data_IF_726886526595
#
_entry.id   IF_726886526595
#
_cell.length_a   1.000
_cell.length_b   1.000
_cell.length_c   1.000
_cell.angle_alpha   90.00
_cell.angle_beta   90.00
_cell.angle_gamma   90.00
#
_symmetry.space_group_name_H-M   'P 1'
#
loop_
_entity.id
_entity.type
_entity.pdbx_description
1 polymer ?
#
# COMPACT_ATOMS: atom_id res chain seq x y z
N UNK A 1 11.69 15.85 17.65
CA UNK A 1 11.58 15.72 16.50
C UNK A 1 10.64 16.45 15.78
N UNK A 2 10.88 17.57 14.86
CA UNK A 2 9.56 17.74 14.46
C UNK A 2 8.69 16.79 13.50
N UNK A 3 7.89 16.97 14.13
CA UNK A 3 5.96 15.97 13.74
C UNK A 3 5.98 16.19 12.46
N UNK A 4 6.35 15.60 11.28
CA UNK A 4 6.21 16.30 9.76
C UNK A 4 4.77 15.82 9.62
N UNK A 5 3.38 17.10 10.07
CA UNK A 5 2.18 16.62 9.90
C UNK A 5 2.10 17.24 8.28
N UNK A 6 1.90 15.87 7.92
CA UNK A 6 1.35 15.80 6.67
C UNK A 6 -0.26 16.74 6.66
N UNK A 7 -0.32 17.51 5.96
CA UNK A 7 -1.74 17.94 6.34
C UNK A 7 -2.47 17.95 4.85
N UNK A 8 -1.42 16.63 4.26
CA UNK A 8 -2.87 16.67 2.82
C UNK A 8 -4.41 16.08 3.51
N UNK A 9 -4.91 15.89 2.39
CA UNK A 9 -6.08 15.46 2.74
C UNK A 9 -6.26 13.77 2.38
N UNK A 10 -6.51 13.34 3.74
CA UNK A 10 -6.65 11.89 4.24
C UNK A 10 -8.41 11.63 3.56
N UNK A 11 -8.14 10.23 3.04
CA UNK A 11 -9.40 9.06 2.76
C UNK A 11 -9.70 8.22 3.69
N UNK A 12 -10.61 7.19 4.42
CA UNK A 12 -10.16 6.22 5.28
C UNK A 12 -10.64 5.37 4.37
N UNK A 13 -9.80 4.28 4.27
CA UNK A 13 -10.45 2.59 3.45
C UNK A 13 -9.92 1.60 4.45
N UNK A 14 -11.12 1.37 5.54
CA UNK A 14 -10.99 0.47 5.69
C UNK A 14 -10.66 -1.08 5.36
N UNK A 15 -9.69 -1.54 6.30
CA UNK A 15 -8.70 -3.21 5.76
C UNK A 15 -9.71 -3.93 6.52
N UNK A 16 -10.17 -5.23 5.59
CA UNK A 16 -10.17 -6.58 6.61
C UNK A 16 -9.09 -6.87 7.30
N UNK A 17 -8.87 -7.83 7.92
CA UNK A 17 -7.70 -8.30 8.58
C UNK A 17 -7.00 -9.31 7.62
N UNK A 18 -7.55 -9.68 6.80
CA UNK A 18 -6.91 -10.69 5.49
C UNK A 18 -6.42 -9.78 4.82
N UNK A 19 -6.75 -8.50 4.42
CA UNK A 19 -6.15 -7.26 3.62
C UNK A 19 -5.08 -7.09 4.19
N UNK A 20 -4.95 -6.74 5.51
CA UNK A 20 -4.34 -6.36 6.39
C UNK A 20 -2.87 -6.91 6.26
N UNK A 21 -3.08 -9.10 6.22
CA UNK A 21 -2.05 -9.14 6.03
C UNK A 21 -1.60 -9.46 5.10
N UNK A 22 -1.97 -8.71 3.63
CA UNK A 22 -1.79 -9.41 2.50
C UNK A 22 -0.96 -7.85 1.79
N UNK A 23 -1.90 -6.80 2.23
CA UNK A 23 -0.37 -5.07 2.05
C UNK A 23 0.60 -5.44 3.39
N UNK A 24 0.51 -5.45 3.96
CA UNK A 24 1.67 -5.67 5.07
C UNK A 24 2.98 -6.30 4.50
N UNK A 25 2.82 -8.09 3.71
CA UNK A 25 3.31 -8.88 3.35
C UNK A 25 4.22 -8.25 1.66
N UNK A 26 2.86 -7.51 0.94
CA UNK A 26 3.39 -6.65 -0.07
C UNK A 26 4.19 -5.31 -0.25
N UNK A 27 4.05 -4.69 1.17
CA UNK A 27 4.85 -3.81 1.51
C UNK A 27 5.94 -4.28 1.51
N UNK A 28 6.09 -5.24 2.71
CA UNK A 28 7.60 -5.82 3.26
C UNK A 28 8.51 -6.70 2.35
N UNK A 29 7.67 -7.44 1.13
CA UNK A 29 8.63 -7.95 0.36
C UNK A 29 8.90 -6.59 -0.41
N UNK A 30 8.40 -5.89 -0.49
CA UNK A 30 8.61 -4.50 -1.81
C UNK A 30 10.03 -3.64 -0.71
N UNK A 31 9.81 -3.38 0.54
CA UNK A 31 11.14 -3.08 1.21
C UNK A 31 12.39 -3.66 1.69
N UNK A 32 12.32 -5.23 1.32
CA UNK A 32 13.75 -5.73 1.47
C UNK A 32 14.00 -5.76 0.19
N UNK A 33 13.72 -6.03 -0.89
CA UNK A 33 13.85 -6.05 -2.11
C UNK A 33 14.75 -4.53 -2.73
N UNK A 34 13.61 -3.55 -2.03
CA UNK A 34 14.24 -1.49 -2.45
C UNK A 34 15.48 -1.57 -0.85
N UNK A 35 15.70 -2.26 -0.18
CA UNK A 35 17.06 -2.02 1.30
C UNK A 35 18.40 -2.70 0.55
N UNK A 36 18.33 -3.61 -0.40
CA UNK A 36 19.14 -4.01 -0.98
C UNK A 36 20.37 -3.49 -1.30
N UNK A 37 21.88 -3.65 -0.99
CA UNK A 37 22.76 -3.22 -1.37
C UNK A 37 23.01 -2.49 -2.76
N UNK A 38 23.17 -3.56 -3.38
CA UNK A 38 22.72 -3.49 -4.54
C UNK A 38 21.25 -3.63 -5.97
N UNK A 39 20.37 -2.80 -4.70
CA UNK A 39 19.24 -2.39 -5.72
C UNK A 39 19.11 -1.34 -6.14
N UNK A 40 19.30 -1.21 -7.39
CA UNK A 40 18.96 -0.07 -8.36
C UNK A 40 16.88 0.30 -8.39
N UNK A 41 16.59 0.81 -6.60
CA UNK A 41 15.69 1.24 -7.05
C UNK A 41 15.17 2.12 -6.12
N UNK A 42 13.98 2.94 -5.86
CA UNK A 42 13.91 4.29 -5.47
C UNK A 42 14.26 3.63 -3.82
N UNK A 43 14.43 4.12 -2.81
CA UNK A 43 14.36 4.51 -1.44
C UNK A 43 12.95 3.59 -0.92
N UNK A 44 12.31 2.84 -0.02
CA UNK A 44 11.00 2.80 0.36
C UNK A 44 10.32 3.20 1.35
N UNK A 45 10.79 4.60 1.46
CA UNK A 45 10.00 5.53 2.31
C UNK A 45 8.75 5.31 3.01
N UNK A 46 8.03 5.63 1.42
CA UNK A 46 6.64 5.44 1.77
C UNK A 46 5.97 4.71 1.90
N UNK A 47 6.35 2.98 1.73
CA UNK A 47 6.23 1.67 1.93
C UNK A 47 6.66 1.29 3.53
N UNK A 48 7.48 1.98 3.96
CA UNK A 48 7.87 2.16 5.43
C UNK A 48 7.14 2.88 6.10
N UNK A 49 6.51 3.58 6.02
CA UNK A 49 5.43 4.96 6.64
C UNK A 49 3.89 4.12 6.15
N UNK A 50 3.45 3.44 5.20
CA UNK A 50 2.58 2.73 4.84
C UNK A 50 2.29 1.24 6.13
N UNK A 51 3.46 0.63 5.66
CA UNK A 51 3.96 -0.43 6.97
C UNK A 51 3.58 -0.12 8.41
N UNK A 52 4.12 0.97 9.17
CA UNK A 52 4.04 1.30 10.25
C UNK A 52 2.55 1.74 10.26
N UNK A 53 1.58 2.19 9.22
CA UNK A 53 0.25 2.53 9.44
C UNK A 53 -0.64 1.53 9.56
N UNK A 54 -0.35 0.54 8.89
CA UNK A 54 -0.66 -0.96 8.96
C UNK A 54 -0.90 -1.47 10.15
N UNK A 55 -0.12 -1.58 10.65
CA UNK A 55 0.45 -2.52 12.58
C UNK A 55 0.05 -1.19 13.26
N UNK A 56 0.02 -0.40 12.92
CA UNK A 56 -0.93 0.46 13.95
C UNK A 56 -2.36 0.84 13.89
N UNK A 57 -2.74 0.02 12.81
CA UNK A 57 -4.40 0.13 12.72
C UNK A 57 -4.86 1.59 12.36
N UNK A 58 -4.10 2.48 11.94
CA UNK A 58 -4.36 3.27 10.92
C UNK A 58 -4.94 3.45 9.25
N UNK A 59 -6.05 3.22 9.31
CA UNK A 59 -6.42 3.47 7.85
C UNK A 59 -6.95 4.61 7.10
N UNK A 60 -6.41 5.73 7.58
CA UNK A 60 -6.43 7.00 6.70
C UNK A 60 -5.16 7.43 6.06
N UNK A 61 -5.58 7.42 4.68
CA UNK A 61 -4.35 7.36 3.59
C UNK A 61 -4.20 8.94 2.68
N UNK A 62 -3.17 9.51 1.97
CA UNK A 62 -3.17 10.57 1.03
C UNK A 62 -3.44 9.86 0.33
N UNK A 63 -4.08 10.64 -1.38
CA UNK A 63 -4.08 10.39 -2.25
C UNK A 63 -2.82 9.51 -2.84
N UNK A 64 -1.59 10.11 -2.90
CA UNK A 64 -0.14 9.33 -2.99
C UNK A 64 0.13 8.04 -2.38
N UNK A 65 -0.03 7.84 -1.20
CA UNK A 65 -0.04 6.68 -0.20
C UNK A 65 -1.06 6.06 -1.06
N UNK A 66 -2.19 6.15 -1.56
CA UNK A 66 -3.53 5.07 -2.22
C UNK A 66 -2.84 4.89 -3.52
N UNK A 67 -2.24 5.74 -3.76
CA UNK A 67 -1.56 5.32 -5.55
C UNK A 67 -0.27 4.41 -5.01
N UNK A 68 0.64 4.75 -4.17
CA UNK A 68 1.65 3.92 -4.07
C UNK A 68 0.78 2.50 -3.71
N UNK A 69 0.21 2.31 -2.52
CA UNK A 69 -0.70 1.09 -2.50
C UNK A 69 -1.11 0.43 -3.53
N UNK A 70 -1.95 0.79 -4.65
CA UNK A 70 -2.18 0.59 -5.32
C UNK A 70 -1.65 -0.58 -6.43
N UNK A 71 -0.32 0.45 -6.32
CA UNK A 71 0.68 0.18 -7.39
C UNK A 71 1.28 -1.09 -7.02
N UNK A 72 1.82 -1.23 -6.22
CA UNK A 72 2.16 -2.66 -5.27
C UNK A 72 1.48 -3.43 -5.06
N UNK A 73 -0.31 -3.52 -5.07
CA UNK A 73 -0.80 -4.49 -4.60
C UNK A 73 -1.18 -5.20 -6.29
N UNK A 74 -0.91 -4.27 -7.34
CA UNK A 74 -1.15 -5.08 -8.41
C UNK A 74 -0.40 -5.15 -9.28
N UNK A 75 1.08 -5.14 -8.57
CA UNK A 75 2.57 -6.06 -9.47
C UNK A 75 2.04 -7.11 -8.24
N UNK A 76 1.58 -7.62 -7.04
CA UNK A 76 1.83 -7.78 -6.24
C UNK A 76 0.75 -9.31 -6.86
N UNK A 77 0.00 -9.05 -6.84
CA UNK A 77 -1.17 -9.58 -7.87
C UNK A 77 -0.95 -10.23 -9.04
N UNK A 78 0.21 -10.08 -9.92
CA UNK A 78 0.52 -10.58 -11.01
C UNK A 78 1.87 -11.29 -10.96
N UNK A 79 2.47 -11.50 -9.40
CA UNK A 79 3.77 -12.62 -9.52
C UNK A 79 3.26 -13.56 -9.25
N UNK A 80 3.08 -14.48 -10.17
CA UNK A 80 2.76 -16.08 -10.47
C UNK A 80 3.40 -16.88 -8.92
N UNK A 81 4.89 -16.08 -8.72
CA UNK A 81 5.25 -16.62 -7.39
C UNK A 81 4.33 -16.40 -5.80
N UNK A 82 3.69 -15.70 -6.17
CA UNK A 82 3.03 -15.53 -4.85
C UNK A 82 1.52 -16.44 -4.48
N UNK A 83 1.31 -16.61 -3.39
CA UNK A 83 0.00 -18.03 -3.41
C UNK A 83 -1.51 -17.33 -4.63
N UNK A 84 -2.38 -17.77 -4.63
CA UNK A 84 -3.28 -17.32 -5.66
C UNK A 84 -4.26 -16.73 -4.60
N UNK A 85 -4.91 -17.15 -3.46
CA UNK A 85 -5.61 -16.42 -2.67
C UNK A 85 -4.65 -15.24 -2.23
N UNK A 86 -3.82 -14.50 -2.18
CA UNK A 86 -2.98 -13.39 -1.71
C UNK A 86 -3.03 -12.36 -3.08
N UNK A 87 -2.70 -13.11 -4.12
CA UNK A 87 -2.96 -12.47 -5.52
C UNK A 87 -4.32 -12.15 -5.60
N UNK A 88 -5.11 -12.50 -5.08
CA UNK A 88 -6.52 -12.95 -5.65
C UNK A 88 -7.31 -11.02 -4.58
N UNK A 89 -6.87 -11.31 -3.21
CA UNK A 89 -7.08 -10.13 -2.30
C UNK A 89 -6.15 -9.09 -2.40
N UNK A 90 -5.21 -8.81 -2.69
CA UNK A 90 -4.45 -7.77 -3.57
C UNK A 90 -4.71 -7.33 -4.87
N UNK A 91 -5.44 -7.91 -5.79
CA UNK A 91 -6.23 -7.69 -6.79
C UNK A 91 -7.21 -6.87 -6.69
N UNK A 92 -8.33 -7.27 -5.51
CA UNK A 92 -9.68 -6.81 -5.10
C UNK A 92 -9.10 -5.47 -4.58
N UNK A 93 -8.40 -5.42 -3.57
CA UNK A 93 -8.00 -4.28 -2.71
C UNK A 93 -7.04 -3.18 -3.80
N UNK A 94 -6.94 -3.33 -4.69
CA UNK A 94 -6.44 -2.91 -5.37
C UNK A 94 -7.50 -1.97 -6.77
N UNK A 95 -8.31 -2.66 -6.99
CA UNK A 95 -9.79 -2.33 -7.81
C UNK A 95 -10.46 -1.33 -6.59
N UNK A 96 -10.36 -1.74 -5.22
CA UNK A 96 -11.82 -0.70 -4.03
C UNK A 96 -10.60 0.59 -4.39
N UNK A 97 -9.03 0.55 -4.76
CA UNK A 97 -8.47 1.91 -4.22
C UNK A 97 -8.95 2.74 -5.50
N UNK A 98 -8.87 1.62 -7.04
CA UNK A 98 -9.34 2.51 -8.43
C UNK A 98 -10.77 3.48 -8.13
N UNK A 99 -11.96 2.48 -7.10
CA UNK A 99 -13.46 3.09 -6.85
C UNK A 99 -12.93 4.55 -5.95
N UNK A 100 -12.22 4.45 -4.94
CA UNK A 100 -11.98 5.48 -3.72
C UNK A 100 -11.33 6.52 -5.02
N UNK A 101 -10.65 6.54 -5.71
CA UNK A 101 -10.18 7.11 -6.71
C UNK A 101 -11.02 7.85 -7.35
N UNK A 102 -11.18 7.25 -7.94
CA UNK A 102 -12.37 7.59 -9.13
C UNK A 102 -13.92 8.43 -8.63
N UNK A 103 -14.38 7.77 -7.22
CA UNK A 103 -15.11 9.34 -6.54
C UNK A 103 -14.72 10.17 -5.91
N UNK A 104 -12.89 10.31 -5.86
CA UNK A 104 -12.44 11.53 -5.09
C UNK A 104 -12.14 12.59 -6.37
N UNK A 105 -12.09 12.03 -7.74
CA UNK A 105 -11.63 12.93 -9.05
C UNK A 105 -12.93 13.37 -9.23
N UNK A 106 -14.29 12.93 -8.84
CA UNK A 106 -15.75 13.66 -9.47
C UNK A 106 -16.48 14.43 -8.38
N UNK A 107 -15.59 14.61 -7.42
CA UNK A 107 -16.07 15.74 -6.67
C UNK A 107 -15.32 17.18 -6.42
#
# INVERSE_FOLDING_TARGET
MPSITNDAPTVELELSLEEQWVVHHVLTEYIDIASGEDADLPKPVVEIALAEKIEAGTFAFTAFELEKLRFRCRFHARNDASPDADRSVARSLADRIDDVYGQTVLR
#
